data_IF_977511847892
#
_entry.id   IF_977511847892
#
_cell.length_a   1.000
_cell.length_b   1.000
_cell.length_c   1.000
_cell.angle_alpha   90.00
_cell.angle_beta   90.00
_cell.angle_gamma   90.00
#
_symmetry.space_group_name_H-M   'P 1'
#
loop_
_entity.id
_entity.type
_entity.pdbx_description
1 polymer ?
#
# COMPACT_ATOMS: atom_id res chain seq x y z
N UNK A 1 -2.63 26.13 -4.66
CA UNK A 1 -2.63 24.58 -5.06
C UNK A 1 -2.69 25.06 -6.38
N UNK A 2 -1.81 24.87 -7.37
CA UNK A 2 -2.14 24.50 -8.95
C UNK A 2 -2.77 23.20 -9.15
N UNK A 3 -4.16 23.27 -9.54
CA UNK A 3 -5.00 22.02 -10.30
C UNK A 3 -4.41 21.91 -11.19
N UNK A 4 -4.33 20.55 -11.73
CA UNK A 4 -3.94 19.88 -13.37
C UNK A 4 -5.44 20.67 -14.14
N UNK A 5 -5.12 21.19 -15.21
CA UNK A 5 -5.87 20.77 -16.21
C UNK A 5 -7.12 20.35 -16.59
N UNK A 6 -8.56 21.40 -15.79
CA UNK A 6 -9.85 20.12 -15.25
C UNK A 6 -10.38 20.25 -17.04
N UNK A 7 -10.88 19.14 -17.39
CA UNK A 7 -11.45 18.60 -18.46
C UNK A 7 -12.22 17.77 -18.32
N UNK A 8 -13.44 17.20 -18.95
CA UNK A 8 -14.43 16.24 -18.59
C UNK A 8 -13.43 14.99 -18.28
N UNK A 9 -12.71 14.85 -19.42
CA UNK A 9 -11.59 13.45 -18.85
C UNK A 9 -10.88 13.32 -17.56
N UNK A 10 -10.35 14.78 -17.36
CA UNK A 10 -9.59 15.20 -16.13
C UNK A 10 -10.52 14.90 -14.72
N UNK A 11 -11.95 15.45 -15.15
CA UNK A 11 -13.12 15.25 -13.98
C UNK A 11 -13.45 13.24 -13.64
N UNK A 12 -13.67 12.80 -14.65
CA UNK A 12 -13.72 11.06 -14.95
C UNK A 12 -12.82 10.15 -14.29
N UNK A 13 -11.89 10.61 -14.58
CA UNK A 13 -10.61 9.88 -14.07
C UNK A 13 -10.18 10.44 -12.83
N UNK A 14 -10.14 11.37 -12.55
CA UNK A 14 -10.18 11.36 -10.79
C UNK A 14 -11.12 11.27 -9.99
N UNK A 15 -12.30 11.31 -10.21
CA UNK A 15 -13.36 10.61 -9.80
C UNK A 15 -13.27 9.07 -9.62
N UNK A 16 -12.58 8.38 -11.05
CA UNK A 16 -12.35 7.21 -10.80
C UNK A 16 -10.99 6.72 -9.40
N UNK A 17 -9.84 7.18 -9.68
CA UNK A 17 -9.24 7.32 -9.27
C UNK A 17 -9.40 7.31 -7.54
N UNK A 18 -10.34 8.63 -6.95
CA UNK A 18 -10.77 8.32 -5.88
C UNK A 18 -11.26 7.32 -5.03
N UNK A 19 -12.29 6.80 -6.48
CA UNK A 19 -12.98 5.48 -5.68
C UNK A 19 -12.36 4.65 -5.32
N UNK A 20 -11.31 4.15 -6.07
CA UNK A 20 -10.31 3.65 -6.36
C UNK A 20 -9.47 3.67 -4.92
N UNK A 21 -9.41 4.30 -4.51
CA UNK A 21 -8.28 4.84 -2.91
C UNK A 21 -9.18 4.70 -2.01
N UNK A 22 -10.28 5.07 -2.09
CA UNK A 22 -11.55 5.07 -0.90
C UNK A 22 -11.65 3.46 -0.68
N UNK A 23 -11.86 2.46 -2.39
CA UNK A 23 -12.04 1.36 -2.03
C UNK A 23 -11.14 0.13 -1.42
N UNK A 24 -9.95 0.66 -1.36
CA UNK A 24 -8.81 0.42 -0.91
C UNK A 24 -8.53 0.40 1.04
N UNK A 25 -8.97 2.13 1.22
CA UNK A 25 -8.72 2.42 2.16
C UNK A 25 -10.04 1.30 3.49
N UNK A 26 -11.07 1.44 2.35
CA UNK A 26 -12.28 1.34 3.20
C UNK A 26 -11.88 -0.55 3.78
N UNK A 27 -10.91 -1.37 2.62
CA UNK A 27 -10.97 -2.74 2.72
C UNK A 27 -9.89 -2.91 3.75
N UNK A 28 -8.83 -2.00 3.86
CA UNK A 28 -8.08 -2.03 4.57
C UNK A 28 -8.20 -1.75 6.12
N UNK A 29 -9.27 -0.57 6.20
CA UNK A 29 -10.35 -0.63 8.12
C UNK A 29 -10.79 -2.06 8.09
N UNK A 30 -11.19 -2.80 7.22
CA UNK A 30 -12.81 -3.40 6.82
C UNK A 30 -11.75 -4.68 7.76
N UNK A 31 -10.65 -4.82 7.47
CA UNK A 31 -9.69 -6.28 7.61
C UNK A 31 -9.18 -5.77 8.62
N UNK A 32 -8.74 -4.39 9.43
CA UNK A 32 -8.50 -4.55 10.77
C UNK A 32 -9.46 -4.48 11.77
N UNK A 33 -10.79 -4.12 11.28
CA UNK A 33 -12.43 -4.26 12.12
C UNK A 33 -12.46 -6.25 12.06
N UNK A 34 -12.30 -6.97 10.97
CA UNK A 34 -12.65 -8.10 10.93
C UNK A 34 -11.67 -9.14 12.28
N UNK A 35 -10.19 -8.74 11.76
CA UNK A 35 -8.58 -9.26 12.64
C UNK A 35 -8.93 -8.53 14.03
N UNK A 36 -10.19 -8.16 14.31
CA UNK A 36 -10.18 -7.47 15.99
C UNK A 36 -11.22 -8.17 16.42
N UNK A 37 -12.56 -8.45 15.64
CA UNK A 37 -14.01 -8.89 16.14
C UNK A 37 -14.30 -10.09 15.47
N UNK A 38 -13.86 -10.61 14.34
CA UNK A 38 -14.42 -11.71 13.77
C UNK A 38 -13.28 -12.22 12.75
N UNK A 39 -12.11 -12.87 13.56
CA UNK A 39 -10.86 -13.49 12.61
C UNK A 39 -11.08 -14.91 11.92
N UNK A 40 -12.27 -15.47 12.12
CA UNK A 40 -12.64 -16.54 11.01
C UNK A 40 -13.42 -15.84 9.61
N UNK A 41 -13.66 -14.72 9.72
CA UNK A 41 -14.45 -14.04 8.89
C UNK A 41 -12.94 -13.54 7.64
N UNK A 42 -12.18 -13.60 8.25
CA UNK A 42 -10.66 -12.82 7.18
C UNK A 42 -10.68 -14.16 6.11
N UNK A 43 -10.05 -13.33 4.91
CA UNK A 43 -9.73 -13.78 4.01
C UNK A 43 -8.11 -13.98 3.79
N UNK A 44 -7.90 -13.58 4.90
CA UNK A 44 -6.01 -13.88 5.41
C UNK A 44 -6.21 -14.77 6.54
N UNK A 45 -5.61 -15.90 6.52
CA UNK A 45 -5.68 -16.18 8.39
C UNK A 45 -4.75 -15.56 9.54
N UNK A 46 -3.83 -15.39 8.74
CA UNK A 46 -2.74 -14.66 9.57
C UNK A 46 -2.90 -13.63 10.38
N UNK A 47 -3.45 -12.86 9.84
CA UNK A 47 -4.56 -11.91 10.10
C UNK A 47 -5.54 -11.86 11.87
N UNK A 48 -5.35 -13.20 11.79
CA UNK A 48 -6.02 -13.69 13.17
C UNK A 48 -5.05 -13.39 14.45
N UNK A 49 -3.91 -13.38 14.27
CA UNK A 49 -3.39 -13.21 15.55
C UNK A 49 -3.21 -11.81 15.49
N UNK A 50 -3.28 -11.28 17.03
CA UNK A 50 -3.37 -10.27 17.85
C UNK A 50 -2.51 -9.49 17.64
N UNK A 51 -0.66 -10.09 17.36
CA UNK A 51 0.53 -8.98 17.17
C UNK A 51 0.35 -8.69 15.21
N UNK A 52 -0.18 -9.74 14.68
CA UNK A 52 -0.04 -9.40 13.58
C UNK A 52 -1.34 -8.26 13.09
N UNK A 53 -2.51 -8.60 13.02
CA UNK A 53 -3.84 -7.05 13.08
C UNK A 53 -2.65 -6.13 13.29
N UNK A 54 -2.45 -5.54 14.56
CA UNK A 54 -1.63 -4.69 15.63
C UNK A 54 -0.79 -3.73 14.45
N UNK A 55 0.75 -4.75 14.12
CA UNK A 55 1.11 -4.39 12.97
C UNK A 55 0.93 -3.97 11.70
N UNK A 56 -0.20 -4.40 11.40
CA UNK A 56 -1.21 -4.06 10.14
C UNK A 56 -1.83 -3.01 10.03
N UNK A 57 -2.22 -2.36 11.09
CA UNK A 57 -2.76 -1.35 11.77
C UNK A 57 -2.20 -0.19 11.79
N UNK A 58 -0.85 -0.24 12.29
CA UNK A 58 0.29 0.56 12.48
C UNK A 58 0.31 0.94 10.76
N UNK A 59 0.97 -0.12 10.66
CA UNK A 59 1.27 0.25 8.76
C UNK A 59 -0.16 0.69 8.28
N UNK A 60 -0.90 0.61 8.06
CA UNK A 60 -2.03 1.30 7.36
C UNK A 60 -2.53 3.13 8.28
N UNK A 61 -2.10 3.05 9.38
CA UNK A 61 -1.77 4.60 9.87
C UNK A 61 -0.63 5.09 9.37
N UNK A 62 0.32 4.86 9.43
CA UNK A 62 1.74 5.16 8.48
C UNK A 62 1.52 5.37 7.00
N UNK A 63 1.01 4.70 6.62
CA UNK A 63 0.66 4.68 5.04
C UNK A 63 -0.34 5.63 4.68
N UNK A 64 -1.58 5.84 5.00
CA UNK A 64 -2.75 6.57 5.56
C UNK A 64 -2.30 7.95 5.30
N UNK A 65 -1.25 8.38 6.80
CA UNK A 65 -0.80 9.74 7.36
C UNK A 65 0.05 10.18 6.06
N UNK A 66 0.85 9.23 5.34
CA UNK A 66 2.07 9.45 4.22
C UNK A 66 1.38 10.10 3.07
N UNK A 67 0.27 9.21 3.01
CA UNK A 67 -0.63 9.48 1.32
C UNK A 67 -1.51 10.64 1.47
N UNK A 68 -2.05 10.74 2.47
CA UNK A 68 -3.24 11.55 2.54
C UNK A 68 -2.54 12.92 2.84
N UNK A 69 -1.87 13.10 3.73
CA UNK A 69 -1.16 14.27 4.64
C UNK A 69 0.25 14.84 4.43
N UNK A 70 0.76 13.71 4.98
CA UNK A 70 2.77 14.29 5.12
C UNK A 70 2.80 14.65 3.23
N UNK A 71 2.72 13.60 2.69
CA UNK A 71 2.98 13.43 0.99
C UNK A 71 2.57 14.73 0.23
N UNK A 72 1.40 14.81 0.62
CA UNK A 72 0.89 16.38 0.12
C UNK A 72 1.30 17.41 0.37
N UNK A 73 1.27 17.06 1.96
CA UNK A 73 1.70 18.59 2.21
C UNK A 73 3.65 18.97 1.54
N UNK A 74 4.06 17.66 2.13
CA UNK A 74 5.78 18.19 1.55
C UNK A 74 5.99 18.06 0.09
N UNK A 75 5.13 17.93 -0.66
CA UNK A 75 4.57 17.93 -2.22
C UNK A 75 4.22 19.49 -2.43
N UNK A 76 3.23 20.26 -2.02
CA UNK A 76 2.75 21.38 -1.85
C UNK A 76 4.13 22.40 -1.03
N UNK A 77 4.61 22.03 0.05
CA UNK A 77 5.95 23.01 0.16
C UNK A 77 6.85 23.15 -0.55
N UNK A 78 7.18 21.92 -1.08
CA UNK A 78 8.53 21.48 -1.58
C UNK A 78 9.54 21.27 -0.57
N UNK A 79 9.31 20.27 0.33
CA UNK A 79 9.71 19.86 1.85
C UNK A 79 10.28 18.85 1.59
N UNK A 80 12.04 18.60 1.10
CA UNK A 80 12.49 17.51 1.12
C UNK A 80 12.42 16.42 2.76
N UNK A 81 12.92 17.53 3.55
CA UNK A 81 12.87 16.96 4.45
C UNK A 81 11.87 16.02 5.06
N UNK A 82 10.68 16.48 5.11
CA UNK A 82 9.12 15.88 5.35
C UNK A 82 9.02 14.96 4.59
N UNK A 83 9.09 15.27 3.03
CA UNK A 83 8.88 13.72 1.80
C UNK A 83 9.32 12.46 2.74
N UNK A 84 10.72 13.16 2.32
CA UNK A 84 11.54 11.93 3.34
C UNK A 84 11.49 10.77 4.52
N UNK A 85 11.31 11.73 5.03
CA UNK A 85 10.83 11.88 6.50
C UNK A 85 9.20 10.61 6.47
N UNK A 86 8.69 11.38 5.72
CA UNK A 86 7.24 10.09 5.56
C UNK A 86 7.50 8.78 4.58
N UNK A 87 8.73 8.94 3.73
CA UNK A 87 9.09 7.96 3.15
C UNK A 87 9.79 6.97 4.00
N UNK A 88 11.07 7.32 4.41
CA UNK A 88 10.90 6.28 5.79
C UNK A 88 10.28 5.79 6.76
N UNK A 89 9.04 6.25 6.92
CA UNK A 89 8.58 5.81 8.09
C UNK A 89 7.68 4.55 7.83
N UNK A 90 6.63 4.89 5.91
CA UNK A 90 6.24 4.35 5.30
C UNK A 90 6.92 2.99 5.10
N UNK A 91 8.18 3.22 4.77
CA UNK A 91 9.11 1.90 4.54
C UNK A 91 9.78 0.64 5.72
N UNK A 92 9.76 1.71 7.01
CA UNK A 92 9.58 0.47 8.25
C UNK A 92 8.73 0.55 8.50
N UNK A 93 7.52 0.65 8.59
CA UNK A 93 6.27 0.42 8.51
C UNK A 93 5.77 -1.09 7.29
N UNK A 94 6.33 -1.27 6.60
CA UNK A 94 6.05 -2.10 5.02
C UNK A 94 6.81 -3.01 5.32
N UNK A 95 8.18 -2.99 6.19
CA UNK A 95 8.85 -3.48 5.89
C UNK A 95 8.49 -5.22 6.73
N UNK A 96 7.92 -5.19 7.91
CA UNK A 96 7.25 -6.01 8.34
C UNK A 96 6.25 -7.17 7.89
N UNK A 97 5.51 -6.26 7.21
CA UNK A 97 4.62 -6.93 6.40
C UNK A 97 4.91 -7.58 4.98
N UNK A 98 6.36 -7.07 4.54
CA UNK A 98 7.12 -7.68 3.29
C UNK A 98 7.88 -9.18 3.53
N UNK A 99 8.61 -8.82 4.90
CA UNK A 99 9.79 -9.61 5.00
C UNK A 99 8.83 -11.14 5.96
N UNK A 100 7.72 -10.65 6.89
CA UNK A 100 7.07 -11.54 7.59
C UNK A 100 5.92 -12.23 7.27
N UNK A 101 4.90 -11.33 6.76
CA UNK A 101 3.40 -11.61 6.91
C UNK A 101 3.22 -12.04 5.13
N UNK A 102 4.19 -11.45 4.36
CA UNK A 102 3.80 -11.82 2.61
C UNK A 102 4.71 -13.17 2.59
N UNK A 103 5.10 -13.68 3.54
CA UNK A 103 5.80 -15.62 3.37
C UNK A 103 4.75 -16.40 2.90
N UNK A 104 3.51 -16.15 2.99
CA UNK A 104 2.33 -17.08 2.77
C UNK A 104 1.99 -16.86 1.32
N UNK A 105 2.10 -16.84 0.27
CA UNK A 105 1.57 -16.16 -0.47
C UNK A 105 0.16 -17.17 -1.50
N UNK A 106 -0.22 -18.08 -0.30
CA UNK A 106 -1.43 -18.89 -0.70
C UNK A 106 -2.15 -18.35 -0.65
N UNK A 107 -2.42 -17.54 0.39
CA UNK A 107 -3.45 -16.17 0.54
C UNK A 107 -3.82 -16.02 -0.88
N UNK A 108 -3.00 -15.35 -1.92
CA UNK A 108 -3.50 -14.96 -3.07
C UNK A 108 -3.35 -15.73 -4.18
N UNK A 109 -3.01 -17.13 -4.29
CA UNK A 109 -2.64 -17.49 -5.32
C UNK A 109 -1.42 -17.47 -5.87
N UNK A 110 -0.66 -18.56 -6.81
CA UNK A 110 1.05 -18.26 -6.75
C UNK A 110 1.28 -17.08 -7.93
N UNK A 111 -0.02 -16.80 -8.93
CA UNK A 111 0.37 -15.72 -9.77
C UNK A 111 0.46 -14.27 -9.02
N UNK A 112 -0.53 -14.22 -8.76
CA UNK A 112 -1.05 -12.74 -7.42
C UNK A 112 0.31 -13.00 -6.69
N UNK A 113 0.78 -13.56 -5.67
CA UNK A 113 1.55 -13.90 -4.75
C UNK A 113 2.96 -13.12 -5.51
N UNK A 114 3.32 -13.96 -6.95
CA UNK A 114 4.31 -13.61 -7.32
C UNK A 114 4.32 -12.53 -8.19
N UNK A 115 3.63 -11.52 -8.56
CA UNK A 115 3.26 -10.44 -9.07
C UNK A 115 3.32 -9.11 -7.84
N UNK A 116 3.03 -9.37 -6.86
CA UNK A 116 2.72 -8.58 -5.48
C UNK A 116 4.62 -8.85 -5.02
N UNK A 117 5.32 -9.85 -5.11
CA UNK A 117 6.80 -9.93 -4.37
C UNK A 117 7.71 -9.06 -6.04
N UNK A 118 7.46 -9.11 -7.30
CA UNK A 118 8.19 -8.37 -8.42
C UNK A 118 7.48 -6.79 -8.11
N UNK A 119 6.35 -6.29 -7.81
CA UNK A 119 6.29 -5.28 -7.59
C UNK A 119 6.93 -4.10 -6.52
N UNK A 120 6.82 -4.97 -5.43
CA UNK A 120 7.50 -4.18 -4.29
C UNK A 120 8.89 -4.28 -4.43
N UNK A 121 9.53 -5.62 -5.26
CA UNK A 121 10.85 -5.06 -5.21
C UNK A 121 10.78 -3.88 -6.35
N UNK A 122 10.45 -3.85 -7.12
CA UNK A 122 10.30 -2.71 -8.26
C UNK A 122 9.95 -1.22 -7.39
N UNK A 123 9.09 -1.19 -6.88
CA UNK A 123 8.32 -0.30 -5.98
C UNK A 123 9.44 0.74 -5.00
N UNK A 124 10.00 -0.70 -4.58
CA UNK A 124 11.84 -0.20 -3.38
C UNK A 124 12.96 0.72 -4.38
N UNK A 125 13.34 -0.06 -5.66
CA UNK A 125 14.29 0.28 -6.37
C UNK A 125 13.49 1.88 -7.28
N UNK A 126 12.47 1.95 -7.31
CA UNK A 126 12.22 3.27 -7.84
C UNK A 126 12.49 4.07 -6.70
N UNK A 127 12.37 4.14 -5.35
CA UNK A 127 12.39 4.71 -4.26
C UNK A 127 13.90 5.40 -4.28
N UNK A 128 14.37 3.90 -4.01
CA UNK A 128 15.83 4.23 -4.31
C UNK A 128 16.71 5.08 -5.04
N UNK A 129 16.21 4.82 -6.74
CA UNK A 129 16.75 5.54 -7.87
C UNK A 129 16.68 7.24 -7.60
N UNK A 130 15.12 7.31 -7.08
CA UNK A 130 14.97 9.13 -7.22
C UNK A 130 14.81 9.53 -5.64
N UNK A 131 15.54 8.65 -4.85
CA UNK A 131 16.49 9.17 -3.51
C UNK A 131 17.80 9.51 -3.92
N UNK A 132 18.56 8.47 -5.10
CA UNK A 132 19.98 8.93 -5.96
C UNK A 132 19.86 9.97 -6.75
N UNK A 133 19.15 10.31 -7.31
CA UNK A 133 19.33 11.20 -8.26
C UNK A 133 18.41 12.48 -8.33
N UNK A 134 17.82 12.85 -7.16
CA UNK A 134 16.74 13.97 -7.09
C UNK A 134 16.54 15.25 -7.68
N UNK A 135 15.95 15.04 -9.05
CA UNK A 135 16.74 15.31 -9.96
C UNK A 135 15.38 16.49 -9.85
N UNK A 136 13.68 16.38 -9.32
CA UNK A 136 12.64 17.30 -9.66
C UNK A 136 11.86 16.50 -9.06
N UNK A 137 10.66 17.53 -8.47
CA UNK A 137 9.52 17.52 -7.69
C UNK A 137 8.69 16.85 -8.52
N UNK A 138 8.67 16.22 -9.77
CA UNK A 138 7.68 15.96 -10.64
C UNK A 138 8.40 14.09 -10.42
N UNK A 139 9.05 14.17 -10.15
CA UNK A 139 9.38 12.46 -9.85
C UNK A 139 8.50 12.53 -8.22
N UNK A 140 8.96 13.15 -7.61
CA UNK A 140 8.29 12.90 -6.36
C UNK A 140 6.83 13.51 -5.78
N UNK A 141 6.02 13.65 -6.77
CA UNK A 141 4.78 13.46 -7.39
C UNK A 141 4.26 12.15 -7.97
N UNK A 142 5.20 11.85 -8.88
CA UNK A 142 5.07 10.45 -9.35
C UNK A 142 5.26 9.28 -8.37
N UNK A 143 5.73 9.60 -7.34
CA UNK A 143 6.05 8.17 -6.20
C UNK A 143 5.30 8.11 -5.36
N UNK A 144 4.39 9.31 -4.88
CA UNK A 144 3.50 9.80 -3.76
C UNK A 144 2.13 9.27 -4.82
N UNK A 145 1.72 9.97 -5.83
CA UNK A 145 0.55 9.59 -6.39
C UNK A 145 0.37 7.76 -7.66
N UNK A 146 1.76 7.42 -7.90
CA UNK A 146 1.43 6.60 -8.29
C UNK A 146 2.36 5.46 -7.64
N UNK A 147 3.22 5.23 -7.16
CA UNK A 147 3.58 4.31 -6.51
C UNK A 147 3.15 3.70 -5.15
N UNK A 148 3.29 4.61 -3.93
CA UNK A 148 2.54 4.57 -2.88
C UNK A 148 1.13 4.51 -2.55
N UNK A 149 0.31 5.66 -3.33
CA UNK A 149 -1.27 5.43 -4.28
C UNK A 149 -1.33 3.99 -4.73
N UNK A 150 -0.70 3.37 -5.33
CA UNK A 150 -1.42 2.33 -5.77
C UNK A 150 -1.20 1.21 -4.65
N UNK A 151 -0.96 1.38 -3.16
CA UNK A 151 -1.41 0.52 -1.90
C UNK A 151 -2.56 0.62 -1.52
N UNK A 152 -3.24 1.19 -2.05
CA UNK A 152 -4.98 0.93 -1.71
C UNK A 152 -5.71 0.97 -3.69
N UNK A 153 -5.19 1.55 -4.32
CA UNK A 153 -5.84 1.44 -5.65
C UNK A 153 -5.90 0.55 -5.94
N UNK A 154 -5.10 -0.71 -6.40
CA UNK A 154 -5.64 -2.05 -6.11
C UNK A 154 -6.38 -2.85 -5.57
N UNK A 155 -6.36 -2.64 -4.28
CA UNK A 155 -6.68 -3.57 -3.22
C UNK A 155 -8.14 -4.07 -3.56
N UNK A 156 -9.07 -2.89 -3.54
CA UNK A 156 -10.34 -2.94 -3.71
C UNK A 156 -10.78 -3.95 -4.81
N UNK A 157 -10.07 -3.71 -6.20
CA UNK A 157 -10.19 -4.51 -7.16
C UNK A 157 -10.07 -5.80 -6.96
N UNK A 158 -8.86 -6.15 -6.65
CA UNK A 158 -7.81 -7.37 -6.06
C UNK A 158 -9.13 -8.02 -5.27
N UNK A 159 -9.07 -7.51 -3.78
CA UNK A 159 -9.77 -8.52 -3.19
C UNK A 159 -11.45 -8.88 -3.64
N UNK A 160 -12.22 -8.08 -4.48
CA UNK A 160 -13.21 -8.31 -5.28
C UNK A 160 -13.14 -9.60 -5.76
N UNK A 161 -12.14 -9.14 -7.14
CA UNK A 161 -12.01 -10.64 -8.01
C UNK A 161 -11.38 -12.13 -7.08
N UNK A 162 -10.75 -11.69 -6.16
CA UNK A 162 -10.32 -13.08 -5.30
C UNK A 162 -11.33 -13.38 -4.79
N UNK A 163 -12.67 -13.21 -4.32
CA UNK A 163 -13.37 -14.21 -4.29
C UNK A 163 -13.94 -14.95 -5.17
N UNK A 164 -13.61 -14.76 -6.31
CA UNK A 164 -14.61 -15.51 -7.43
C UNK A 164 -13.41 -16.95 -7.22
N UNK A 165 -12.58 -17.06 -7.09
CA UNK A 165 -11.90 -17.94 -6.65
C UNK A 165 -10.49 -18.71 -5.27
N UNK A 166 -11.33 -17.67 -4.61
CA UNK A 166 -10.91 -17.78 -3.00
C UNK A 166 -10.98 -19.30 -2.58
N UNK A 167 -11.50 -20.07 -3.10
CA UNK A 167 -11.62 -21.94 -2.36
C UNK A 167 -11.19 -23.07 -3.54
N UNK A 168 -10.76 -23.94 -3.50
CA UNK A 168 -10.31 -25.15 -4.01
C UNK A 168 -11.37 -25.64 -5.62
N UNK A 169 -12.69 -25.22 -4.63
CA UNK A 169 -13.43 -25.77 -6.07
C UNK A 169 -14.15 -24.25 -6.61
N UNK A 170 -13.92 -22.85 -6.38
CA UNK A 170 -14.23 -22.01 -6.84
C UNK A 170 -13.43 -21.94 -7.83
N UNK A 171 -12.10 -22.35 -7.71
CA UNK A 171 -10.68 -22.21 -8.69
C UNK A 171 -10.37 -23.21 -9.30
N UNK A 172 -11.44 -24.46 -9.73
CA UNK A 172 -11.35 -25.33 -10.46
C UNK A 172 -12.23 -25.11 -11.31
N UNK A 173 -13.64 -24.14 -10.85
CA UNK A 173 -15.15 -23.61 -11.53
C UNK A 173 -14.07 -22.81 -12.59
N UNK A 174 -13.53 -22.25 -11.84
CA UNK A 174 -13.15 -20.82 -12.66
C UNK A 174 -11.43 -20.73 -12.91
N UNK A 175 -10.84 -21.58 -13.84
CA UNK A 175 -9.56 -21.54 -13.84
C UNK A 175 -8.90 -19.90 -14.29
N UNK A 176 -9.31 -19.19 -15.01
CA UNK A 176 -8.91 -17.93 -15.86
C UNK A 176 -9.73 -16.17 -14.65
N UNK A 177 -10.56 -16.98 -13.54
CA UNK A 177 -10.46 -16.09 -12.68
C UNK A 177 -8.65 -15.25 -12.10
N UNK A 178 -8.16 -15.99 -11.85
CA UNK A 178 -6.49 -15.36 -11.20
C UNK A 178 -6.07 -14.67 -12.14
N UNK A 179 -6.23 -15.00 -13.53
CA UNK A 179 -5.59 -14.50 -14.46
C UNK A 179 -6.60 -13.15 -14.64
N UNK A 180 -7.70 -13.05 -14.95
CA UNK A 180 -8.55 -12.13 -14.86
C UNK A 180 -8.06 -10.96 -13.89
N UNK A 181 -8.02 -10.92 -12.75
CA UNK A 181 -7.70 -10.51 -11.35
C UNK A 181 -6.02 -9.90 -11.98
N UNK A 182 -5.50 -10.87 -12.21
CA UNK A 182 -3.97 -9.75 -12.97
C UNK A 182 -4.36 -8.86 -13.91
N UNK A 183 -4.74 -9.37 -14.52
CA UNK A 183 -4.82 -8.23 -15.69
C UNK A 183 -5.75 -6.62 -15.06
N UNK A 184 -6.65 -7.28 -14.49
CA UNK A 184 -7.21 -5.87 -13.55
C UNK A 184 -6.39 -4.68 -12.77
N UNK A 185 -5.51 -5.93 -12.11
CA UNK A 185 -4.16 -4.84 -11.30
C UNK A 185 -3.07 -4.33 -11.75
N UNK A 186 -2.77 -5.28 -13.12
CA UNK A 186 -2.02 -4.35 -13.99
C UNK A 186 -2.53 -3.67 -14.33
N UNK A 187 -3.87 -3.61 -15.42
CA UNK A 187 -4.00 -2.16 -15.74
C UNK A 187 -4.37 -1.20 -14.96
N UNK A 188 -4.72 -1.11 -13.67
CA UNK A 188 -4.83 -0.03 -13.01
C UNK A 188 -3.14 0.87 -12.22
N UNK A 189 -2.67 -0.75 -12.56
CA UNK A 189 -1.36 -0.34 -12.18
C UNK A 189 -0.36 1.09 -13.30
N UNK A 190 -0.89 0.23 -14.82
CA UNK A 190 -0.57 1.21 -15.70
C UNK A 190 -1.27 2.26 -15.87
N UNK A 191 -2.45 2.22 -16.60
CA UNK A 191 -3.52 3.38 -16.43
C UNK A 191 -3.27 4.67 -15.49
N UNK A 192 -3.17 4.20 -13.65
CA UNK A 192 -3.12 5.07 -12.49
C UNK A 192 -1.07 5.91 -12.95
N UNK A 193 -0.22 5.17 -13.73
CA UNK A 193 1.23 5.84 -13.95
C UNK A 193 0.77 6.77 -15.07
N UNK A 194 0.22 6.18 -16.18
CA UNK A 194 -0.12 7.21 -17.22
C UNK A 194 -1.23 8.56 -16.91
N UNK A 195 -2.19 8.08 -15.68
CA UNK A 195 -3.20 9.70 -15.61
C UNK A 195 -2.19 10.25 -14.62
N UNK A 196 -1.23 10.02 -13.90
CA UNK A 196 -0.26 10.59 -13.33
C UNK A 196 0.53 11.45 -13.77
N UNK A 197 1.13 10.92 -14.80
CA UNK A 197 2.13 11.36 -15.62
C UNK A 197 1.80 12.28 -16.52
N UNK A 198 0.71 12.29 -17.02
CA UNK A 198 -0.48 13.07 -18.00
C UNK A 198 -0.99 14.44 -16.93
N UNK A 199 -0.89 14.55 -15.95
CA UNK A 199 -1.65 15.42 -14.97
C UNK A 199 -3.01 15.32 -15.00
N UNK A 200 -3.82 14.01 -15.67
CA UNK A 200 -5.49 13.84 -15.25
C UNK A 200 -5.81 13.75 -13.48
N UNK A 201 -5.18 13.73 -12.99
CA UNK A 201 -5.91 13.92 -11.24
C UNK A 201 -5.62 15.43 -11.27
N UNK A 202 -7.25 15.60 -10.58
CA UNK A 202 -7.02 17.19 -10.36
C UNK A 202 -6.48 17.29 -9.61
N UNK A 203 -6.32 16.90 -7.93
CA UNK A 203 -6.29 16.77 -6.98
C UNK A 203 -4.51 16.73 -6.93
N UNK A 204 -3.74 15.81 -7.41
CA UNK A 204 -2.90 15.67 -7.76
C UNK A 204 -1.91 16.14 -9.15
N UNK A 205 -1.67 17.51 -8.70
CA UNK A 205 -0.93 18.27 -9.74
C UNK A 205 0.71 18.36 -9.18
N UNK A 206 1.95 18.36 -9.61
CA UNK A 206 2.70 18.68 -9.77
C UNK A 206 2.69 20.09 -8.80
N UNK A 207 3.93 20.38 -8.06
CA UNK A 207 3.92 21.83 -7.84
C UNK A 207 4.65 22.60 -8.63
N UNK A 208 4.14 23.88 -9.05
CA UNK A 208 4.67 25.15 -9.67
C UNK A 208 6.33 25.18 -9.89
N UNK A 209 6.90 25.39 -10.87
CA UNK A 209 8.33 25.46 -10.64
C UNK A 209 8.61 26.53 -10.25
N UNK A 210 8.15 27.64 -10.44
CA UNK A 210 8.49 29.09 -9.88
C UNK A 210 8.40 29.44 -8.01
N UNK A 211 7.72 28.05 -7.39
CA UNK A 211 7.65 27.72 -6.16
C UNK A 211 9.07 27.70 -5.37
N UNK A 212 8.92 28.51 -4.26
CA UNK A 212 10.19 28.30 -3.57
C UNK A 212 10.28 26.96 -2.89
N UNK A 213 11.29 26.43 -2.58
CA UNK A 213 11.40 24.87 -1.73
C UNK A 213 11.38 25.64 -0.47
N UNK A 214 10.90 24.86 0.22
CA UNK A 214 10.89 24.32 1.81
C UNK A 214 12.01 24.22 2.48
N UNK A 215 12.78 25.71 3.39
CA UNK A 215 13.94 24.97 3.96
C UNK A 215 13.45 24.61 5.24
N UNK A 216 14.09 23.70 5.78
CA UNK A 216 13.66 22.63 7.31
C UNK A 216 14.23 23.27 8.30
N UNK A 217 13.40 23.72 8.75
CA UNK A 217 14.16 24.59 10.20
C UNK A 217 15.07 23.18 11.09
N UNK A 218 15.94 23.43 11.98
CA UNK A 218 16.43 22.64 13.12
C UNK A 218 15.65 21.61 13.88
N UNK A 219 14.54 22.60 14.26
CA UNK A 219 13.44 21.77 15.23
C UNK A 219 12.67 20.89 14.63
N UNK A 220 12.18 20.68 12.96
CA UNK A 220 11.37 19.65 12.30
C UNK A 220 12.55 18.46 11.78
N UNK A 221 13.60 18.97 11.97
CA UNK A 221 14.91 17.66 11.67
C UNK A 221 14.73 17.22 13.53
N UNK A 222 14.90 17.44 13.96
CA UNK A 222 14.92 16.69 15.39
C UNK A 222 13.01 16.53 15.60
N UNK A 223 11.93 16.59 15.28
CA UNK A 223 10.77 15.78 14.77
C UNK A 223 10.68 14.70 14.10
N UNK A 224 11.38 14.97 12.66
CA UNK A 224 11.25 14.26 11.70
C UNK A 224 12.22 12.87 12.19
N UNK A 225 13.13 12.98 12.89
CA UNK A 225 14.16 11.92 13.25
C UNK A 225 13.28 11.36 14.28
N UNK A 226 13.00 12.18 15.35
CA UNK A 226 12.63 11.41 16.52
C UNK A 226 11.35 10.76 16.04
N UNK A 227 9.94 10.83 15.47
CA UNK A 227 9.51 9.84 14.63
C UNK A 227 9.43 8.84 13.55
N UNK A 228 10.75 9.06 13.07
CA UNK A 228 11.15 7.58 12.81
C UNK A 228 11.65 7.17 13.58
N UNK A 229 12.60 7.10 14.56
CA UNK A 229 12.87 6.77 15.62
C UNK A 229 11.68 5.89 16.75
N UNK A 230 10.99 6.55 16.77
CA UNK A 230 9.80 5.98 17.17
C UNK A 230 8.93 4.89 16.67
N UNK A 231 8.66 5.11 15.23
CA UNK A 231 8.20 4.24 14.24
C UNK A 231 8.64 3.02 14.64
N UNK A 232 10.30 2.92 13.97
CA UNK A 232 11.33 1.86 13.66
C UNK A 232 11.00 0.95 14.88
N UNK A 233 11.60 1.81 16.25
CA UNK A 233 11.46 1.76 17.61
C UNK A 233 9.86 0.56 17.58
N UNK A 234 8.76 1.00 17.45
CA UNK A 234 7.46 0.20 18.20
C UNK A 234 7.65 -0.99 16.98
N UNK A 235 7.71 -0.80 15.32
CA UNK A 235 7.58 -2.01 14.93
C UNK A 235 8.55 -3.22 15.13
N UNK A 236 9.96 -2.97 15.51
CA UNK A 236 10.91 -3.70 15.86
C UNK A 236 10.45 -4.06 17.40
N UNK A 237 9.78 -3.79 18.34
CA UNK A 237 9.55 -3.99 19.35
C UNK A 237 7.73 -5.24 19.16
N UNK A 238 6.95 -4.90 18.09
CA UNK A 238 5.46 -5.60 17.69
C UNK A 238 6.45 -6.93 17.50
N UNK A 239 7.39 -7.27 16.30
CA UNK A 239 8.26 -7.93 15.16
C UNK A 239 8.60 -8.77 16.41
N UNK A 240 8.98 -8.35 17.41
CA UNK A 240 9.85 -9.27 18.57
C UNK A 240 8.70 -9.84 19.77
N UNK A 241 7.62 -9.49 19.89
CA UNK A 241 6.48 -10.31 20.24
C UNK A 241 5.54 -11.34 18.95
N UNK A 242 5.75 -11.35 17.92
CA UNK A 242 5.04 -11.83 17.12
C UNK A 242 5.85 -13.65 16.97
N UNK A 243 5.14 -13.97 17.27
CA UNK A 243 5.50 -15.63 17.41
C UNK A 243 4.76 -16.68 16.41
N UNK A 244 4.78 -16.36 14.97
CA UNK A 244 4.00 -16.92 14.29
C UNK A 244 2.58 -16.72 14.37
N UNK A 245 1.18 -17.40 13.11
CA UNK A 245 0.28 -17.61 12.37
C UNK A 245 -0.14 -17.52 13.79
N UNK A 246 -1.34 -17.50 13.29
CA UNK A 246 -3.06 -17.36 14.46
C UNK A 246 -3.44 -18.91 14.73
N UNK A 247 -4.62 -18.77 15.56
CA UNK A 247 -4.99 -20.28 15.52
C UNK A 247 -5.83 -20.35 14.79
N UNK A 248 -5.83 -19.76 13.72
CA UNK A 248 -6.85 -19.69 12.17
C UNK A 248 -5.77 -20.43 11.43
N UNK A 249 -5.00 -20.33 11.15
CA UNK A 249 -3.85 -21.10 10.61
C UNK A 249 -3.69 -22.56 10.65
N UNK A 250 -3.23 -22.92 11.83
CA UNK A 250 -3.26 -23.76 12.68
C UNK A 250 -4.34 -24.86 12.00
N UNK A 251 -5.98 -24.35 12.63
CA UNK A 251 -6.94 -25.05 11.49
C UNK A 251 -7.50 -25.76 10.14
N UNK A 252 -7.01 -24.43 9.43
CA UNK A 252 -6.38 -24.70 8.11
C UNK A 252 -5.37 -25.62 7.65
N UNK A 253 -4.38 -25.51 8.52
CA UNK A 253 -3.18 -26.66 8.35
C UNK A 253 -4.01 -28.47 8.94
N UNK A 254 -4.81 -28.41 9.70
CA UNK A 254 -5.12 -29.51 10.38
C UNK A 254 -6.36 -29.84 9.09
N UNK A 255 -7.01 -29.03 8.72
CA UNK A 255 -7.74 -29.41 7.50
C UNK A 255 -7.30 -30.11 6.43
N UNK A 256 -6.56 -29.27 6.07
CA UNK A 256 -5.77 -29.72 4.57
C UNK A 256 -4.90 -31.42 5.42
N UNK A 257 -4.39 -31.05 6.24
CA UNK A 257 -3.52 -32.89 6.28
C UNK A 257 -4.82 -33.64 6.69
N UNK A 258 -5.78 -33.55 6.98
CA UNK A 258 -6.67 -34.24 7.11
C UNK A 258 -7.86 -34.98 5.80
N UNK A 259 -7.58 -33.92 4.59
CA UNK A 259 -7.98 -33.98 3.41
C UNK A 259 -6.96 -34.45 2.56
N UNK A 260 -5.64 -34.73 2.71
CA UNK A 260 -4.13 -35.51 1.86
C UNK A 260 -4.36 -36.80 2.56
N UNK A 261 -5.13 -37.23 3.67
CA UNK A 261 -4.60 -39.05 4.09
C UNK A 261 -6.27 -39.19 3.80
#
# INVERSE_FOLDING_TARGET
>A
MDLSVVTPGSIVITIGYTILLLWGAWVGIHQIYQGFRKPNELLNPLFGNRVAIIIFTMHIIVVSLDLFVCGPLALHYKSKLWYWGGRIAMLSASLPLAVYFNRNPQSFGKLIGKWVRIRNLFEIGLHVLVASIAVNWFYYYMLLYWLVAYRYLDVGPRRYFQTLYNTPEKLAQRPWAPTLNWVVIVAIYVLSGLAIYYGKVIYAAPPSMDMPEHVGQPFEWGIVLALNVVIIMIFLSLIRKYTGPGPAEALLTQTERQSAG
#
